data_IF_535530138662
#
_entry.id   IF_535530138662
#
_cell.length_a   1.000
_cell.length_b   1.000
_cell.length_c   1.000
_cell.angle_alpha   90.00
_cell.angle_beta   90.00
_cell.angle_gamma   90.00
#
_symmetry.space_group_name_H-M   'P 1'
#
loop_
_entity.id
_entity.type
_entity.pdbx_description
1 polymer ?
#
# COMPACT_ATOMS: atom_id res chain seq x y z
N UNK A 1 -3.30 -6.05 14.49
CA UNK A 1 -2.20 -4.96 14.36
C UNK A 1 -1.72 -4.05 15.42
N UNK A 2 -0.57 -3.88 16.39
CA UNK A 2 -0.64 -3.19 17.17
C UNK A 2 -0.13 -1.25 16.81
N UNK A 3 -0.31 -0.49 17.63
CA UNK A 3 -0.45 1.00 17.24
C UNK A 3 1.03 1.47 17.76
N UNK A 4 1.74 1.80 17.06
CA UNK A 4 3.31 1.75 17.27
C UNK A 4 3.91 2.92 17.59
N UNK A 5 3.08 4.10 16.59
CA UNK A 5 3.44 5.46 16.32
C UNK A 5 2.22 6.25 16.84
N UNK A 6 2.54 7.62 17.44
CA UNK A 6 1.47 8.55 17.90
C UNK A 6 1.88 10.05 16.71
N UNK A 7 1.00 10.77 17.16
CA UNK A 7 0.82 12.01 16.24
C UNK A 7 -0.49 12.96 17.46
N UNK A 8 0.28 14.32 17.07
CA UNK A 8 -0.51 14.78 17.69
C UNK A 8 -0.68 16.64 16.69
N UNK A 9 -2.33 16.42 17.01
CA UNK A 9 -2.32 17.78 15.77
C UNK A 9 -3.41 18.68 17.02
N UNK A 10 -3.45 20.08 16.66
CA UNK A 10 -4.23 20.91 17.31
C UNK A 10 -5.42 20.90 16.79
N UNK A 11 -6.40 21.04 17.01
CA UNK A 11 -7.72 21.33 16.53
C UNK A 11 -8.37 23.09 16.92
N UNK A 12 -9.14 23.43 15.86
CA UNK A 12 -9.98 24.26 16.82
C UNK A 12 -11.14 24.06 17.29
N UNK A 13 -12.41 24.45 18.23
CA UNK A 13 -13.15 24.42 19.32
C UNK A 13 -14.37 23.77 18.13
N UNK A 14 -14.71 24.28 17.50
CA UNK A 14 -15.61 23.59 16.09
C UNK A 14 -15.38 22.75 15.53
N UNK A 15 -14.12 22.03 15.18
CA UNK A 15 -13.85 21.20 14.89
C UNK A 15 -14.12 19.70 16.15
N UNK A 16 -13.00 20.24 17.05
CA UNK A 16 -13.37 19.55 18.24
C UNK A 16 -14.72 18.69 18.43
N UNK A 17 -15.73 19.81 18.56
CA UNK A 17 -17.01 19.71 19.18
C UNK A 17 -17.75 19.19 18.20
N UNK A 18 -17.98 19.36 16.93
CA UNK A 18 -18.07 18.25 15.88
C UNK A 18 -17.67 16.63 16.13
N UNK A 19 -16.29 16.83 15.82
CA UNK A 19 -15.91 15.27 16.47
C UNK A 19 -16.29 14.64 17.57
N UNK A 20 -16.41 15.57 18.57
CA UNK A 20 -16.96 14.86 20.11
C UNK A 20 -18.47 14.14 19.63
N UNK A 21 -19.21 15.25 18.87
CA UNK A 21 -20.92 15.09 19.00
C UNK A 21 -21.09 13.66 17.74
N UNK A 22 -20.25 13.62 16.96
CA UNK A 22 -20.17 12.17 15.78
C UNK A 22 -19.42 10.96 16.96
N UNK A 23 -18.63 11.25 17.10
CA UNK A 23 -18.04 10.31 18.39
C UNK A 23 -19.11 9.46 19.28
N UNK A 24 -19.98 10.60 19.89
CA UNK A 24 -20.40 10.14 21.25
C UNK A 24 -22.20 9.77 20.16
N UNK A 25 -22.36 10.39 19.64
CA UNK A 25 -23.54 9.49 18.57
C UNK A 25 -23.80 8.36 18.10
N UNK A 26 -22.28 7.82 18.10
CA UNK A 26 -21.72 6.67 17.42
C UNK A 26 -21.53 5.83 18.23
N UNK A 27 -21.18 6.31 19.95
CA UNK A 27 -20.58 5.26 20.19
C UNK A 27 -18.64 4.90 20.69
N UNK A 28 -18.52 5.77 19.62
CA UNK A 28 -16.65 5.16 19.25
C UNK A 28 -16.43 6.52 20.45
N UNK A 29 -14.98 5.51 19.76
CA UNK A 29 -14.03 6.88 20.83
C UNK A 29 -13.79 7.97 19.48
N UNK A 30 -12.82 9.07 20.22
CA UNK A 30 -12.89 10.32 18.97
C UNK A 30 -11.42 9.98 18.13
N UNK A 31 -10.31 9.19 18.69
CA UNK A 31 -9.33 8.53 18.09
C UNK A 31 -9.92 7.91 16.82
N UNK A 32 -10.79 6.52 17.17
CA UNK A 32 -11.20 5.88 16.04
C UNK A 32 -11.80 6.94 14.56
N UNK A 33 -12.49 8.09 14.77
CA UNK A 33 -13.24 8.96 14.12
C UNK A 33 -11.68 8.88 13.20
N UNK A 34 -11.31 9.64 13.84
CA UNK A 34 -9.79 9.92 13.29
C UNK A 34 -8.85 9.11 12.41
N UNK A 35 -8.54 8.12 13.17
CA UNK A 35 -7.73 7.19 12.41
C UNK A 35 -8.62 6.54 10.88
N UNK A 36 -10.24 6.67 10.86
CA UNK A 36 -10.97 6.24 9.45
C UNK A 36 -11.18 7.70 8.81
N UNK A 37 -11.39 8.53 9.10
CA UNK A 37 -10.92 9.49 8.37
C UNK A 37 -9.87 9.66 7.55
N UNK A 38 -8.32 9.27 7.63
CA UNK A 38 -7.02 9.23 7.68
C UNK A 38 -7.22 8.14 6.86
N UNK A 39 -7.69 6.73 6.99
CA UNK A 39 -7.91 5.73 6.21
C UNK A 39 -8.62 6.36 4.84
N UNK A 40 -9.50 6.92 5.17
CA UNK A 40 -10.51 7.26 4.22
C UNK A 40 -10.18 8.22 2.66
N UNK A 41 -9.85 9.18 3.53
CA UNK A 41 -9.58 10.44 2.63
C UNK A 41 -8.41 10.65 2.26
N UNK A 42 -7.39 9.55 3.04
CA UNK A 42 -6.02 10.20 2.54
C UNK A 42 -5.36 8.22 2.51
N UNK A 43 -5.18 7.35 2.91
CA UNK A 43 -4.53 6.41 2.40
C UNK A 43 -5.19 5.26 1.57
N UNK A 44 -6.66 5.08 1.28
CA UNK A 44 -7.07 4.73 0.28
C UNK A 44 -6.78 5.06 -1.07
N UNK A 45 -7.57 7.01 -1.17
CA UNK A 45 -6.99 7.38 -2.69
C UNK A 45 -5.35 6.90 -2.78
N UNK A 46 -4.13 7.42 -2.20
CA UNK A 46 -3.27 7.01 -2.07
C UNK A 46 -2.94 5.80 -2.74
N UNK A 47 -3.77 4.94 -2.13
CA UNK A 47 -3.39 3.29 -2.29
C UNK A 47 -3.64 3.25 -4.00
N UNK A 48 -4.92 3.41 -4.24
CA UNK A 48 -5.65 3.91 -5.68
C UNK A 48 -4.92 3.75 -6.55
N UNK A 49 -3.98 5.29 -6.26
CA UNK A 49 -3.18 6.00 -7.21
C UNK A 49 -1.71 5.17 -7.51
N UNK A 50 -1.58 4.72 -6.22
CA UNK A 50 -0.24 3.78 -6.92
C UNK A 50 -1.02 2.63 -7.37
N UNK A 51 -1.50 1.38 -6.95
CA UNK A 51 -1.70 0.85 -8.31
C UNK A 51 -2.27 1.62 -9.49
N UNK A 52 -2.80 2.32 -10.03
CA UNK A 52 -3.08 3.33 -10.76
C UNK A 52 -1.49 3.00 -12.16
N UNK A 53 -0.68 3.68 -10.78
CA UNK A 53 0.78 4.62 -11.62
C UNK A 53 1.07 3.05 -12.08
N UNK A 54 1.00 2.16 -11.43
CA UNK A 54 1.70 0.24 -11.46
C UNK A 54 1.65 -0.55 -12.54
N UNK A 55 0.05 0.09 -12.76
CA UNK A 55 -0.61 -0.77 -14.27
C UNK A 55 -0.04 0.16 -15.30
N UNK A 56 0.17 1.61 -15.22
CA UNK A 56 0.31 2.19 -16.16
C UNK A 56 2.23 1.96 -16.66
N UNK A 57 2.62 1.37 -15.46
CA UNK A 57 4.20 1.09 -15.86
C UNK A 57 4.25 -0.14 -16.80
N UNK A 58 3.35 -1.07 -15.78
CA UNK A 58 3.34 -2.25 -16.54
C UNK A 58 2.75 -2.57 -18.26
N UNK A 59 1.65 -1.72 -18.38
CA UNK A 59 1.43 -1.58 -20.10
C UNK A 59 2.10 -0.41 -21.04
N UNK A 60 3.43 0.05 -20.07
CA UNK A 60 4.35 1.13 -20.77
C UNK A 60 5.53 0.15 -21.11
N UNK A 61 6.11 -1.42 -20.55
CA UNK A 61 6.91 -1.82 -21.18
C UNK A 61 6.34 -3.06 -22.13
N UNK A 62 7.48 -3.08 -22.95
CA UNK A 62 7.90 -3.50 -24.34
C UNK A 62 7.07 -5.35 -24.22
N UNK A 63 6.11 -5.60 -24.68
CA UNK A 63 5.24 -6.64 -24.73
C UNK A 63 6.41 -8.26 -24.59
N UNK A 64 6.75 -8.83 -23.55
CA UNK A 64 7.93 -9.77 -23.62
C UNK A 64 7.18 -11.05 -24.63
N UNK A 65 8.17 -11.58 -25.34
CA UNK A 65 7.77 -12.65 -26.46
C UNK A 65 7.56 -14.08 -25.64
N UNK A 66 6.07 -13.99 -25.86
CA UNK A 66 5.24 -15.16 -25.17
C UNK A 66 5.64 -16.81 -25.31
N UNK A 67 6.33 -17.31 -24.23
CA UNK A 67 7.07 -18.57 -24.27
C UNK A 67 6.07 -19.56 -25.22
N UNK A 68 6.75 -20.53 -25.74
CA UNK A 68 6.11 -21.44 -26.40
C UNK A 68 5.74 -22.67 -25.81
N UNK A 69 6.32 -22.82 -24.47
CA UNK A 69 5.41 -23.80 -23.47
C UNK A 69 5.86 -23.39 -21.97
N UNK A 70 5.07 -23.40 -21.14
CA UNK A 70 4.91 -23.01 -20.03
C UNK A 70 6.00 -24.01 -19.19
N UNK A 71 6.15 -25.08 -19.54
CA UNK A 71 7.37 -25.87 -18.71
C UNK A 71 8.56 -25.13 -18.96
N UNK A 72 9.15 -25.23 -19.83
CA UNK A 72 10.05 -23.73 -21.06
C UNK A 72 10.41 -22.61 -20.09
N UNK A 73 9.15 -22.21 -20.29
CA UNK A 73 9.35 -20.89 -18.88
C UNK A 73 9.92 -21.12 -17.79
N UNK A 74 8.91 -21.77 -17.07
CA UNK A 74 9.51 -22.37 -15.45
C UNK A 74 10.66 -22.75 -15.45
N UNK A 75 11.45 -23.73 -16.47
CA UNK A 75 12.87 -23.88 -16.05
C UNK A 75 13.65 -22.79 -16.03
N UNK A 76 13.58 -21.90 -17.58
CA UNK A 76 14.14 -20.75 -17.59
C UNK A 76 13.94 -19.56 -16.46
N UNK A 77 12.92 -19.50 -15.66
CA UNK A 77 12.41 -18.55 -15.20
C UNK A 77 13.23 -18.73 -13.62
N UNK A 78 12.81 -20.55 -12.98
CA UNK A 78 13.82 -20.96 -12.39
C UNK A 78 15.52 -20.85 -11.93
N UNK A 79 15.58 -21.22 -13.23
CA UNK A 79 17.74 -20.96 -13.22
C UNK A 79 17.81 -19.62 -13.14
N UNK A 80 17.22 -18.54 -13.96
CA UNK A 80 17.35 -16.56 -13.61
C UNK A 80 17.40 -16.44 -11.99
N UNK A 81 16.17 -17.04 -11.47
CA UNK A 81 15.90 -16.79 -10.20
C UNK A 81 17.07 -17.07 -9.12
N UNK A 82 17.97 -18.42 -9.05
CA UNK A 82 18.91 -18.76 -8.55
C UNK A 82 20.24 -18.15 -9.16
N UNK A 83 20.44 -17.97 -10.23
CA UNK A 83 21.50 -16.80 -10.51
C UNK A 83 21.22 -15.74 -9.82
N UNK A 84 20.69 -15.20 -9.93
CA UNK A 84 20.31 -13.59 -8.97
C UNK A 84 20.81 -13.74 -7.57
N UNK A 85 19.95 -14.85 -6.97
CA UNK A 85 20.77 -15.15 -5.46
C UNK A 85 21.90 -15.84 -5.50
N UNK A 86 22.56 -16.07 -6.47
CA UNK A 86 23.88 -16.14 -6.22
C UNK A 86 25.44 -14.69 -6.41
N UNK A 87 24.31 -13.87 -7.74
CA UNK A 87 24.98 -12.67 -7.24
C UNK A 87 25.12 -11.63 -6.24
N UNK A 88 24.25 -12.12 -5.47
CA UNK A 88 23.83 -10.85 -4.18
C UNK A 88 24.38 -11.83 -2.88
N UNK A 89 24.86 -12.87 -3.39
CA UNK A 89 25.81 -13.65 -2.19
C UNK A 89 27.63 -13.31 -2.58
N UNK A 90 27.73 -12.98 -3.06
CA UNK A 90 29.27 -12.73 -3.86
C UNK A 90 29.87 -11.23 -3.75
N UNK A 91 29.00 -10.25 -3.36
CA UNK A 91 28.91 -8.66 -3.46
C UNK A 91 29.01 -8.47 -1.71
N UNK A 92 28.84 -9.77 -0.77
CA UNK A 92 28.76 -9.51 0.64
C UNK A 92 30.48 -10.11 1.55
#
# INVERSE_FOLDING_TARGET
MSKTKKIQVTLDEAQYDKLAEIASREGRKLAAIVRESIEKYTLAPEAERSKREALEQLFSVDPAPVPKSYQDWKREYSARKTKTHRLQKKKR
#
